data_IF_303690989794
#
_entry.id   IF_303690989794
#
_cell.length_a   1.000
_cell.length_b   1.000
_cell.length_c   1.000
_cell.angle_alpha   90.00
_cell.angle_beta   90.00
_cell.angle_gamma   90.00
#
_symmetry.space_group_name_H-M   'P 1'
#
loop_
_entity.id
_entity.type
_entity.pdbx_description
1 polymer ?
#
# COMPACT_ATOMS: atom_id res chain seq x y z
N UNK A 1 -4.10 23.86 13.69
CA UNK A 1 -2.77 23.15 14.71
C UNK A 1 -2.64 21.86 13.99
N UNK A 2 -1.22 21.62 14.03
CA UNK A 2 -0.75 19.90 13.85
C UNK A 2 -1.27 19.24 14.59
N UNK A 3 -2.03 18.49 14.34
CA UNK A 3 -2.37 17.37 15.66
C UNK A 3 -1.24 15.95 15.68
N UNK A 4 -0.66 14.89 15.93
CA UNK A 4 -0.25 13.57 15.85
C UNK A 4 -1.03 12.66 16.85
N UNK A 5 -1.26 11.66 15.96
CA UNK A 5 -2.59 10.83 16.76
C UNK A 5 -1.77 9.07 17.08
N UNK A 6 -1.01 8.71 17.62
CA UNK A 6 -0.06 7.55 18.38
C UNK A 6 -1.01 6.73 18.11
N UNK A 7 -0.64 5.46 17.55
CA UNK A 7 -1.46 4.32 17.73
C UNK A 7 -2.13 3.24 16.05
N UNK A 8 -2.88 2.11 15.94
CA UNK A 8 -2.68 2.24 15.18
C UNK A 8 -4.00 2.82 14.59
N UNK A 9 -3.54 2.97 12.93
CA UNK A 9 -4.36 4.07 12.02
C UNK A 9 -6.32 3.74 11.97
N UNK A 10 -6.22 2.12 11.89
CA UNK A 10 -7.74 2.16 11.69
C UNK A 10 -8.35 2.43 13.16
N UNK A 11 -8.17 2.27 13.89
CA UNK A 11 -8.55 2.99 15.34
C UNK A 11 -8.44 4.38 15.75
N UNK A 12 -7.17 5.09 15.16
CA UNK A 12 -7.40 6.67 15.65
C UNK A 12 -7.80 7.49 14.52
N UNK A 13 -8.58 6.65 13.14
CA UNK A 13 -9.29 7.62 11.94
C UNK A 13 -10.75 7.27 12.60
N UNK A 14 -11.17 6.35 13.72
CA UNK A 14 -12.68 6.52 14.19
C UNK A 14 -12.69 8.17 15.00
N UNK A 15 -12.11 8.59 15.29
CA UNK A 15 -12.25 9.84 15.95
C UNK A 15 -12.42 11.00 14.97
N UNK A 16 -12.01 10.59 13.64
CA UNK A 16 -12.16 11.75 12.39
C UNK A 16 -13.99 11.73 12.03
N UNK A 17 -14.38 12.62 11.83
CA UNK A 17 -15.65 12.88 11.23
C UNK A 17 -15.42 12.21 9.76
N UNK A 18 -16.73 11.99 9.12
CA UNK A 18 -16.85 11.40 7.44
C UNK A 18 -16.53 12.83 7.13
N UNK A 19 -16.03 12.21 5.54
CA UNK A 19 -15.77 13.27 4.85
C UNK A 19 -15.51 14.66 5.70
N UNK A 20 -13.91 14.95 6.40
CA UNK A 20 -13.51 15.56 6.98
C UNK A 20 -11.95 15.66 6.68
N UNK A 21 -11.52 14.77 6.23
CA UNK A 21 -10.08 14.66 4.90
C UNK A 21 -10.37 15.47 3.89
N UNK A 22 -9.15 16.38 3.46
CA UNK A 22 -8.88 17.01 2.19
C UNK A 22 -8.23 16.19 1.64
N UNK A 23 -6.93 15.39 1.88
CA UNK A 23 -5.49 14.48 1.39
C UNK A 23 -5.53 13.75 2.07
N UNK A 24 -5.51 12.66 1.67
CA UNK A 24 -4.51 11.21 2.05
C UNK A 24 -2.72 11.45 1.20
N UNK A 25 -1.89 11.11 2.11
CA UNK A 25 -0.71 10.77 1.65
C UNK A 25 0.15 9.87 2.13
N UNK A 26 0.22 8.43 1.25
CA UNK A 26 0.75 7.66 2.64
C UNK A 26 1.41 6.75 1.80
N UNK A 27 2.47 5.85 2.60
CA UNK A 27 2.56 4.71 2.18
C UNK A 27 2.51 3.89 3.29
N UNK A 28 1.87 2.27 3.05
CA UNK A 28 1.46 1.76 3.59
C UNK A 28 2.78 0.31 3.88
N UNK A 29 2.71 -0.04 4.85
CA UNK A 29 3.21 -1.02 5.26
C UNK A 29 3.63 -2.05 3.80
N UNK A 30 4.67 -2.57 3.29
CA UNK A 30 4.79 -3.73 2.71
C UNK A 30 4.30 -5.18 2.97
N UNK A 31 4.30 -5.76 2.20
CA UNK A 31 4.09 -6.94 2.49
C UNK A 31 5.28 -7.94 3.00
N UNK A 32 5.24 -8.50 4.11
CA UNK A 32 6.80 -9.02 4.77
C UNK A 32 8.09 -8.77 4.17
N UNK A 33 8.04 -7.20 4.15
CA UNK A 33 8.88 -6.61 3.59
C UNK A 33 10.17 -5.96 5.07
N UNK A 34 9.39 -6.09 6.07
CA UNK A 34 10.31 -5.44 7.19
C UNK A 34 10.02 -6.68 8.58
N UNK A 35 10.55 -6.56 9.36
CA UNK A 35 10.54 -7.35 10.48
C UNK A 35 9.29 -6.67 11.41
N UNK A 36 8.98 -5.65 11.35
CA UNK A 36 7.56 -5.07 11.41
C UNK A 36 6.54 -4.91 10.23
N UNK A 37 6.43 -5.61 9.47
CA UNK A 37 5.47 -5.46 9.06
C UNK A 37 5.12 -6.90 8.22
N UNK A 38 4.87 -8.07 8.83
CA UNK A 38 5.00 -9.44 8.77
C UNK A 38 3.26 -9.66 8.25
N UNK A 39 2.71 -10.35 8.19
CA UNK A 39 1.77 -10.96 7.74
C UNK A 39 1.61 -12.61 7.31
N UNK A 40 0.90 -13.23 8.19
CA UNK A 40 0.84 -14.94 8.10
C UNK A 40 0.57 -15.44 6.49
N UNK A 41 -0.33 -14.61 5.74
CA UNK A 41 -0.85 -14.79 4.52
C UNK A 41 -1.09 -13.48 4.04
N UNK A 42 -1.05 -13.80 2.01
CA UNK A 42 -0.93 -12.50 1.69
C UNK A 42 -2.40 -11.87 1.66
N UNK A 43 -3.41 -13.03 1.56
CA UNK A 43 -4.77 -12.76 1.71
C UNK A 43 -5.09 -11.91 3.31
N UNK A 44 -4.33 -11.83 4.31
CA UNK A 44 -4.76 -11.40 5.48
C UNK A 44 -3.87 -9.71 5.36
N UNK A 45 -2.96 -9.67 4.74
CA UNK A 45 -2.00 -9.12 4.23
C UNK A 45 -3.13 -7.46 3.37
N UNK A 46 -3.80 -8.36 2.12
CA UNK A 46 -5.02 -7.37 1.50
C UNK A 46 -6.15 -7.29 2.38
N UNK A 47 -6.36 -8.14 3.11
CA UNK A 47 -7.45 -7.47 4.19
C UNK A 47 -7.17 -6.54 5.14
N UNK A 48 -6.00 -6.43 5.19
CA UNK A 48 -5.14 -5.22 6.25
C UNK A 48 -5.77 -3.97 5.45
N UNK A 49 -5.31 -4.08 4.07
CA UNK A 49 -5.34 -2.68 2.67
C UNK A 49 -6.73 -2.13 2.81
N UNK A 50 -7.65 -3.38 2.55
CA UNK A 50 -9.09 -3.12 2.71
C UNK A 50 -9.41 -2.52 3.63
N UNK A 51 -9.40 -3.02 5.16
CA UNK A 51 -9.84 -2.64 6.11
C UNK A 51 -9.48 -0.71 6.37
N UNK A 52 -8.27 -1.02 6.18
CA UNK A 52 -7.53 0.66 6.43
C UNK A 52 -8.15 1.90 5.21
N UNK A 53 -8.26 1.44 4.02
CA UNK A 53 -8.73 1.85 3.37
C UNK A 53 -10.20 2.51 2.96
N UNK A 54 -10.74 1.64 3.32
CA UNK A 54 -11.96 2.05 3.81
C UNK A 54 -12.39 2.80 4.87
N UNK A 55 -11.93 3.02 6.42
CA UNK A 55 -11.53 4.26 6.67
C UNK A 55 -11.40 5.73 5.94
N UNK A 56 -9.82 5.02 5.42
CA UNK A 56 -9.59 6.08 4.76
C UNK A 56 -10.76 6.68 3.78
N UNK A 57 -11.89 6.15 3.13
CA UNK A 57 -12.04 6.29 2.29
C UNK A 57 -13.40 7.37 2.65
N UNK A 58 -14.33 6.70 4.38
CA UNK A 58 -14.64 7.09 5.05
C UNK A 58 -14.59 8.78 5.21
N UNK A 59 -13.66 9.18 5.64
CA UNK A 59 -12.89 10.05 6.15
C UNK A 59 -12.45 11.36 5.52
N UNK A 60 -12.12 10.84 4.00
CA UNK A 60 -12.04 11.49 2.80
C UNK A 60 -13.38 12.35 2.20
N UNK A 61 -13.28 13.61 2.41
CA UNK A 61 -14.20 14.74 1.96
C UNK A 61 -14.30 14.32 0.00
N UNK A 62 -15.81 13.97 -0.28
CA UNK A 62 -15.79 14.11 -1.60
C UNK A 62 -15.32 15.00 -2.74
N UNK A 63 -14.99 14.21 -3.88
CA UNK A 63 -14.12 15.32 -4.82
C UNK A 63 -12.67 15.17 -4.46
N UNK A 64 -11.98 14.98 -3.18
CA UNK A 64 -10.96 15.03 -2.47
C UNK A 64 -10.17 13.90 -3.21
N UNK A 65 -8.75 13.79 -3.02
CA UNK A 65 -7.51 12.75 -3.43
C UNK A 65 -7.24 11.86 -1.97
N UNK A 66 -6.65 10.43 -2.78
CA UNK A 66 -5.68 9.97 -1.99
C UNK A 66 -4.55 9.44 -2.65
N UNK A 67 -3.43 9.71 -1.80
CA UNK A 67 -2.10 9.83 -2.82
C UNK A 67 -1.66 8.15 -1.78
N UNK A 68 -1.12 7.17 -2.54
CA UNK A 68 -0.40 5.94 -2.44
C UNK A 68 1.01 5.82 -2.78
N UNK A 69 1.81 5.67 -2.31
CA UNK A 69 3.18 5.04 -2.69
C UNK A 69 2.93 3.56 -2.22
N UNK A 70 3.13 2.42 -3.26
CA UNK A 70 3.42 1.56 -3.47
C UNK A 70 4.57 0.42 -4.50
N UNK A 71 4.69 -0.26 -3.87
CA UNK A 71 5.44 -1.06 -5.17
C UNK A 71 5.15 -2.77 -4.80
N UNK A 72 5.63 -3.21 -6.46
CA UNK A 72 5.49 -5.03 -6.06
C UNK A 72 6.61 -5.32 -4.79
N UNK A 73 5.93 -6.27 -4.80
CA UNK A 73 7.25 -7.11 -3.35
C UNK A 73 7.71 -8.16 -4.27
N UNK A 74 9.08 -8.85 -3.83
CA UNK A 74 9.35 -10.25 -4.71
C UNK A 74 9.35 -10.79 -2.90
N UNK A 75 8.49 -12.37 -2.69
CA UNK A 75 8.53 -13.21 -1.96
C UNK A 75 9.86 -14.31 -2.43
N UNK A 76 10.51 -13.89 -1.60
CA UNK A 76 12.14 -15.02 -2.31
C UNK A 76 11.46 -16.20 -1.83
N UNK A 77 12.24 -17.05 -2.53
CA UNK A 77 12.53 -18.58 -2.56
C UNK A 77 12.42 -19.35 -1.01
N UNK A 78 11.44 -19.96 -0.81
CA UNK A 78 11.55 -20.71 0.69
C UNK A 78 13.15 -21.75 0.54
N UNK A 79 12.96 -22.31 -1.00
CA UNK A 79 14.15 -23.41 -1.10
C UNK A 79 14.60 -23.14 -2.43
N UNK A 80 15.44 -24.11 -2.67
CA UNK A 80 16.39 -24.47 -4.05
C UNK A 80 14.87 -25.09 -5.17
N UNK A 81 14.09 -25.58 -4.35
CA UNK A 81 12.67 -26.12 -4.99
C UNK A 81 11.48 -25.38 -5.59
N UNK A 82 12.09 -23.92 -5.00
CA UNK A 82 10.74 -23.31 -5.49
C UNK A 82 11.09 -21.88 -5.87
N UNK A 83 10.14 -21.27 -6.97
CA UNK A 83 10.19 -20.28 -7.52
C UNK A 83 10.23 -18.44 -6.27
N UNK A 84 10.97 -17.82 -7.04
CA UNK A 84 10.53 -16.85 -6.44
C UNK A 84 9.34 -16.02 -7.06
N UNK A 85 8.36 -15.55 -6.07
CA UNK A 85 7.17 -14.97 -6.89
C UNK A 85 7.37 -13.23 -6.70
N UNK A 86 6.89 -12.46 -7.95
CA UNK A 86 6.57 -11.27 -7.73
C UNK A 86 4.88 -10.98 -7.33
N UNK A 87 4.85 -10.69 -6.06
CA UNK A 87 3.56 -10.22 -5.93
C UNK A 87 2.76 -8.83 -6.36
N UNK A 88 1.95 -8.60 -7.06
CA UNK A 88 1.04 -7.98 -7.79
C UNK A 88 0.27 -6.88 -6.84
N UNK A 89 1.06 -6.15 -5.77
CA UNK A 89 0.05 -5.51 -4.73
C UNK A 89 -0.13 -4.80 -5.40
N UNK A 90 0.43 -3.91 -6.19
CA UNK A 90 -0.17 -2.83 -6.73
C UNK A 90 -2.33 -2.96 -7.91
N UNK A 91 -1.96 -3.90 -8.43
CA UNK A 91 -3.18 -4.38 -8.87
C UNK A 91 -3.95 -4.89 -8.16
N UNK A 92 -3.63 -5.80 -7.06
CA UNK A 92 -4.37 -5.72 -6.15
C UNK A 92 -5.53 -4.81 -5.43
N UNK A 93 -4.14 -3.86 -4.76
CA UNK A 93 -4.57 -2.64 -4.30
C UNK A 93 -5.47 -1.52 -5.20
N UNK A 94 -5.13 -1.78 -6.30
CA UNK A 94 -6.15 -1.19 -7.19
C UNK A 94 -7.53 -1.60 -7.52
N UNK A 95 -7.75 -2.75 -7.48
CA UNK A 95 -8.56 -3.73 -7.31
C UNK A 95 -9.70 -3.58 -6.26
N UNK A 96 -8.73 -3.54 -4.60
CA UNK A 96 -9.38 -3.07 -3.32
C UNK A 96 -9.87 -1.57 -3.23
N UNK A 97 -9.37 -0.61 -4.20
CA UNK A 97 -9.44 0.64 -3.86
C UNK A 97 -10.94 1.11 -5.01
N UNK A 98 -11.43 0.50 -5.72
CA UNK A 98 -12.48 0.29 -6.71
C UNK A 98 -13.30 -0.13 -6.19
N UNK A 99 -13.25 -1.51 -5.64
CA UNK A 99 -14.55 -1.78 -5.14
C UNK A 99 -14.53 -1.23 -3.80
N UNK A 100 -13.76 0.07 -3.09
CA UNK A 100 -14.21 0.90 -1.81
C UNK A 100 -15.15 1.90 -2.49
N UNK A 101 -15.08 2.15 -3.72
CA UNK A 101 -15.69 3.38 -4.50
C UNK A 101 -14.80 4.81 -5.15
N UNK A 102 -13.52 4.57 -4.77
CA UNK A 102 -12.38 5.32 -5.42
C UNK A 102 -12.58 5.26 -6.90
N UNK A 103 -12.68 6.53 -7.19
CA UNK A 103 -12.38 6.50 -8.84
C UNK A 103 -11.06 7.26 -9.24
N UNK A 104 -10.26 6.14 -10.16
CA UNK A 104 -8.71 6.09 -10.34
C UNK A 104 -8.65 7.20 -11.49
N UNK A 105 -7.52 7.98 -10.72
CA UNK A 105 -7.16 9.57 -11.77
C UNK A 105 -5.91 9.19 -12.07
N UNK A 106 -4.68 8.71 -11.82
CA UNK A 106 -3.38 8.65 -12.62
C UNK A 106 -2.64 7.71 -11.74
N UNK A 107 -1.26 7.00 -11.94
CA UNK A 107 -0.46 6.77 -11.58
C UNK A 107 1.02 7.67 -11.47
N UNK A 108 1.84 7.71 -10.70
CA UNK A 108 2.80 8.70 -11.02
C UNK A 108 4.24 7.50 -11.14
N UNK A 109 4.92 7.43 -11.73
CA UNK A 109 6.49 6.21 -11.40
C UNK A 109 7.53 7.15 -10.84
N UNK A 110 7.49 6.65 -9.73
CA UNK A 110 8.84 7.16 -9.38
C UNK A 110 10.03 6.57 -9.56
N UNK A 111 10.73 6.96 -10.66
CA UNK A 111 12.06 6.30 -11.05
C UNK A 111 13.13 6.86 -9.75
N UNK A 112 14.28 5.69 -9.67
CA UNK A 112 15.17 5.45 -8.85
C UNK A 112 16.31 5.35 -9.48
N UNK A 113 17.36 6.38 -8.61
CA UNK A 113 18.72 6.25 -10.21
C UNK A 113 19.30 4.69 -9.89
N UNK A 114 19.80 4.33 -10.32
CA UNK A 114 20.57 3.12 -10.19
C UNK A 114 21.59 2.68 -9.76
N UNK A 115 22.71 3.95 -8.87
CA UNK A 115 23.32 3.60 -7.79
C UNK A 115 22.57 3.50 -6.37
N UNK A 116 20.96 3.16 -5.99
CA UNK A 116 20.71 3.16 -4.73
C UNK A 116 20.39 2.05 -4.50
N UNK A 117 20.06 0.87 -5.17
CA UNK A 117 19.98 -0.64 -5.43
C UNK A 117 21.03 -1.33 -4.96
N UNK A 118 21.98 -1.96 -4.25
CA UNK A 118 23.15 -3.16 -3.99
C UNK A 118 22.52 -4.10 -4.85
N UNK A 119 21.29 -4.44 -4.97
CA UNK A 119 20.54 -6.01 -6.07
C UNK A 119 21.07 -6.18 -7.34
N UNK A 120 22.03 -7.06 -6.95
CA UNK A 120 22.86 -7.36 -8.57
C UNK A 120 22.03 -8.58 -9.31
N UNK A 121 20.35 -8.48 -8.72
CA UNK A 121 19.25 -9.02 -9.76
C UNK A 121 18.69 -7.63 -9.91
N UNK A 122 18.85 -7.06 -11.37
CA UNK A 122 18.50 -6.26 -11.80
C UNK A 122 16.82 -6.10 -12.04
N UNK A 123 15.91 -5.39 -10.99
CA UNK A 123 14.39 -5.65 -11.93
C UNK A 123 14.06 -5.16 -13.29
N UNK A 124 14.59 -6.32 -14.36
CA UNK A 124 14.01 -5.43 -15.70
C UNK A 124 12.70 -5.77 -15.67
N UNK A 125 12.24 -5.36 -16.23
CA UNK A 125 10.69 -5.51 -16.74
C UNK A 125 10.97 -5.80 -18.14
N UNK A 126 10.84 -7.47 -18.50
CA UNK A 126 11.04 -7.72 -19.36
C UNK A 126 9.58 -8.39 -19.99
N UNK A 127 9.16 -7.75 -21.19
CA UNK A 127 7.89 -7.62 -22.03
C UNK A 127 7.45 -9.09 -22.26
#
# INVERSE_FOLDING_TARGET
MNTILSGDCRDRMKILGDESVQLTCTSPPYYNAKSYSTWPTYEEYLSFLYVTFKEVYRVTEKGRMCCVNLSPVIQPRESRNHESRRLPITFDFFTIMKGLGWKYIDDIVWEKQEGASINRNGNFFQM
#
